data_IF_303248791381
#
_entry.id   IF_303248791381
#
_cell.length_a   1.000
_cell.length_b   1.000
_cell.length_c   1.000
_cell.angle_alpha   90.00
_cell.angle_beta   90.00
_cell.angle_gamma   90.00
#
_symmetry.space_group_name_H-M   'P 1'
#
loop_
_entity.id
_entity.type
_entity.pdbx_description
1 polymer ?
#
# COMPACT_ATOMS: atom_id res chain seq x y z
N UNK A 1 -41.13 -29.98 -0.75
CA UNK A 1 -40.40 -29.41 0.77
C UNK A 1 -39.68 -30.49 0.67
N UNK A 2 -38.35 -30.05 0.36
CA UNK A 2 -37.28 -29.49 1.17
C UNK A 2 -36.12 -29.13 0.12
N UNK A 3 -35.57 -27.83 0.59
CA UNK A 3 -34.56 -26.77 0.09
C UNK A 3 -33.21 -27.36 0.49
N UNK A 4 -32.13 -27.70 -0.84
CA UNK A 4 -30.72 -28.01 -0.55
C UNK A 4 -30.36 -26.53 -0.51
N UNK A 5 -29.67 -26.33 0.05
CA UNK A 5 -29.25 -25.19 0.82
C UNK A 5 -27.45 -25.77 0.54
N UNK A 6 -27.35 -25.12 -1.13
CA UNK A 6 -25.81 -25.63 -1.51
C UNK A 6 -24.54 -24.50 -0.83
N UNK A 7 -24.44 -24.73 0.65
CA UNK A 7 -23.31 -24.28 1.25
C UNK A 7 -22.04 -24.20 0.56
N UNK A 8 -22.00 -23.01 -0.41
CA UNK A 8 -21.04 -22.81 -1.14
C UNK A 8 -19.69 -22.31 0.60
N UNK A 9 -19.06 -23.07 0.67
CA UNK A 9 -17.55 -22.98 1.69
C UNK A 9 -17.08 -21.83 0.68
N UNK A 10 -17.09 -20.44 0.69
CA UNK A 10 -16.04 -19.62 0.13
C UNK A 10 -15.05 -19.84 1.38
N UNK A 11 -13.86 -20.53 0.93
CA UNK A 11 -12.71 -20.96 1.26
C UNK A 11 -12.22 -19.30 1.30
N UNK A 12 -12.18 -18.68 1.67
CA UNK A 12 -11.40 -17.09 2.29
C UNK A 12 -9.74 -17.60 2.16
N UNK A 13 -8.54 -18.21 1.45
CA UNK A 13 -7.34 -18.56 1.19
C UNK A 13 -6.86 -17.06 1.77
N UNK A 14 -6.43 -17.05 2.97
CA UNK A 14 -6.30 -15.78 4.02
C UNK A 14 -5.01 -16.14 3.40
N UNK A 15 -4.50 -15.58 2.38
CA UNK A 15 -3.03 -15.18 1.70
C UNK A 15 -2.18 -14.53 2.85
N UNK A 16 -1.38 -14.79 3.53
CA UNK A 16 -0.47 -14.02 4.40
C UNK A 16 0.07 -12.61 3.94
N UNK A 17 -0.87 -11.74 4.27
CA UNK A 17 -0.04 -10.38 4.10
C UNK A 17 1.53 -10.32 4.48
N UNK A 18 2.19 -11.04 4.88
CA UNK A 18 3.37 -11.22 5.21
C UNK A 18 4.54 -12.03 4.00
N UNK A 19 3.82 -11.91 3.39
CA UNK A 19 4.74 -12.72 2.31
C UNK A 19 5.75 -12.09 1.30
N UNK A 20 5.52 -10.72 0.83
CA UNK A 20 6.86 -9.89 0.81
C UNK A 20 7.43 -8.89 1.30
N UNK A 21 7.49 -9.26 2.69
CA UNK A 21 7.85 -8.37 3.68
C UNK A 21 9.38 -8.22 4.06
N UNK A 22 10.36 -7.55 3.72
CA UNK A 22 11.72 -7.68 4.27
C UNK A 22 12.32 -7.59 5.80
N UNK A 23 12.58 -8.76 6.17
CA UNK A 23 12.77 -8.62 7.58
C UNK A 23 13.95 -7.93 7.68
N UNK A 24 13.90 -6.92 9.05
CA UNK A 24 15.24 -6.22 8.78
C UNK A 24 15.08 -6.00 10.75
N UNK A 25 16.65 -6.11 11.55
CA UNK A 25 16.33 -6.10 12.75
C UNK A 25 15.79 -5.28 13.68
N UNK A 26 14.71 -6.59 14.11
CA UNK A 26 13.46 -6.57 14.91
C UNK A 26 12.53 -6.03 14.51
N UNK A 27 12.17 -5.64 12.77
CA UNK A 27 10.51 -5.51 12.35
C UNK A 27 10.84 -5.94 10.88
N UNK A 28 9.48 -5.81 10.12
CA UNK A 28 9.35 -6.14 8.76
C UNK A 28 9.22 -5.20 8.13
N UNK A 29 9.42 -4.75 6.92
CA UNK A 29 9.15 -3.68 6.26
C UNK A 29 8.44 -3.84 4.69
N UNK A 30 7.58 -3.69 4.03
CA UNK A 30 7.19 -4.25 2.45
C UNK A 30 8.48 -3.81 1.45
N UNK A 31 8.87 -4.54 0.45
CA UNK A 31 10.08 -4.62 -0.21
C UNK A 31 9.99 -3.31 -1.20
N UNK A 32 8.44 -2.50 -1.40
CA UNK A 32 8.17 -2.04 -2.51
C UNK A 32 6.95 -1.23 -1.60
N UNK A 33 6.63 -0.16 -2.41
CA UNK A 33 5.26 1.09 -2.06
C UNK A 33 4.05 0.15 -2.55
N UNK A 34 3.03 0.12 -1.35
CA UNK A 34 1.81 -0.38 -1.99
C UNK A 34 1.38 -0.73 -2.75
N UNK A 35 0.94 -0.94 -3.94
CA UNK A 35 0.80 -1.10 -5.18
C UNK A 35 -0.24 -0.67 -5.44
N UNK A 36 -1.33 -0.21 -6.49
CA UNK A 36 -2.65 -0.19 -7.04
C UNK A 36 -3.27 -1.41 -7.14
N UNK A 37 -2.58 -2.70 -7.55
CA UNK A 37 -3.16 -4.20 -7.05
C UNK A 37 -3.67 -3.96 -5.99
N UNK A 38 -2.59 -4.12 -4.89
CA UNK A 38 -2.81 -4.37 -3.55
C UNK A 38 -3.27 -3.60 -2.78
N UNK A 39 -3.76 -2.27 -2.73
CA UNK A 39 -4.68 -1.25 -2.70
C UNK A 39 -6.18 -1.52 -3.19
N UNK A 40 -6.69 -1.99 -4.22
CA UNK A 40 -7.50 -2.43 -5.14
C UNK A 40 -8.24 -3.39 -4.04
N UNK A 41 -7.71 -4.35 -3.71
CA UNK A 41 -8.20 -5.39 -2.36
C UNK A 41 -8.89 -5.42 -1.43
N UNK A 42 -8.14 -3.88 -0.75
CA UNK A 42 -8.43 -3.11 0.24
C UNK A 42 -9.94 -2.75 0.10
N UNK A 43 -9.91 -2.23 -1.10
CA UNK A 43 -11.04 -1.20 -1.64
C UNK A 43 -12.25 -1.93 -1.75
N UNK A 44 -12.28 -3.12 -2.25
CA UNK A 44 -12.53 -4.45 -2.70
C UNK A 44 -13.62 -4.56 -1.51
N UNK A 45 -12.81 -5.38 -0.52
CA UNK A 45 -13.04 -5.73 0.37
C UNK A 45 -13.96 -4.65 1.78
N UNK A 46 -13.76 -3.84 1.87
CA UNK A 46 -13.87 -2.64 2.58
C UNK A 46 -15.36 -1.59 2.24
N UNK A 47 -14.95 -1.64 0.60
CA UNK A 47 -16.22 -0.59 0.02
C UNK A 47 -15.41 0.86 0.13
N UNK A 48 -14.01 0.74 0.34
CA UNK A 48 -13.07 2.22 0.65
C UNK A 48 -13.49 3.27 -0.58
N UNK A 49 -13.74 4.10 -0.14
CA UNK A 49 -13.93 5.75 -0.79
C UNK A 49 -12.51 6.84 -0.76
N UNK A 50 -11.39 7.18 -1.25
CA UNK A 50 -10.48 7.79 -0.56
C UNK A 50 -11.03 9.31 -1.18
N UNK A 51 -10.69 10.21 -0.40
CA UNK A 51 -10.54 11.41 -0.37
C UNK A 51 -10.23 12.18 -1.58
N UNK A 52 -9.42 11.88 -2.48
CA UNK A 52 -9.21 12.02 -3.80
C UNK A 52 -10.46 11.88 -5.01
N UNK A 53 -10.61 10.97 -4.53
CA UNK A 53 -12.57 10.42 -4.92
C UNK A 53 -14.01 11.17 -5.04
N UNK A 54 -13.21 11.65 -3.74
CA UNK A 54 -14.86 12.59 -2.85
C UNK A 54 -14.46 14.02 -3.21
N UNK A 55 -13.61 14.57 -3.66
CA UNK A 55 -13.11 15.97 -3.57
C UNK A 55 -13.17 15.64 -5.35
N UNK A 56 -13.43 14.70 -5.89
CA UNK A 56 -12.96 14.77 -7.65
C UNK A 56 -11.82 14.53 -8.46
N UNK A 57 -10.72 14.53 -7.70
CA UNK A 57 -9.49 14.66 -8.09
C UNK A 57 -7.99 14.74 -6.91
N UNK A 58 -6.80 13.98 -7.15
CA UNK A 58 -5.84 14.17 -6.17
C UNK A 58 -5.00 15.46 -6.55
N UNK A 59 -4.39 15.73 -5.77
CA UNK A 59 -3.36 16.95 -5.81
C UNK A 59 -1.96 16.68 -6.41
N UNK A 60 -1.19 17.80 -7.18
CA UNK A 60 -0.09 17.35 -7.89
C UNK A 60 1.01 18.20 -7.60
N UNK A 61 2.11 18.98 -7.00
CA UNK A 61 2.77 20.06 -7.30
C UNK A 61 3.65 20.40 -8.39
N UNK A 62 3.14 21.39 -9.35
CA UNK A 62 3.60 21.74 -10.57
C UNK A 62 3.53 23.17 -10.39
N UNK A 63 3.33 24.67 -10.61
CA UNK A 63 3.71 25.95 -10.61
C UNK A 63 2.69 26.11 -8.92
N UNK A 64 2.34 25.02 -7.85
CA UNK A 64 2.19 25.28 -6.53
C UNK A 64 1.13 23.78 -6.51
N UNK A 65 0.48 23.61 -5.17
CA UNK A 65 -0.34 22.65 -5.61
C UNK A 65 -2.24 22.86 -6.07
N UNK A 66 -1.63 21.66 -7.59
CA UNK A 66 -2.75 21.79 -8.29
C UNK A 66 -4.31 20.67 -8.44
N UNK A 67 -5.41 20.60 -8.00
CA UNK A 67 -6.09 19.91 -8.17
C UNK A 67 -6.02 19.08 -9.47
N UNK A 68 -6.06 17.93 -9.59
CA UNK A 68 -6.26 17.15 -11.09
C UNK A 68 -7.70 16.85 -11.07
N UNK A 69 -8.39 17.22 -11.65
CA UNK A 69 -9.74 15.94 -12.02
C UNK A 69 -9.71 14.67 -12.47
N UNK A 70 -10.33 13.79 -11.65
CA UNK A 70 -9.79 11.96 -12.21
C UNK A 70 -8.65 11.88 -11.55
N UNK A 71 -7.74 12.30 -11.08
CA UNK A 71 -6.45 11.53 -10.44
C UNK A 71 -6.54 11.28 -9.24
N UNK A 72 -6.97 9.69 -9.19
CA UNK A 72 -6.78 8.48 -7.81
C UNK A 72 -6.14 7.99 -7.59
N UNK A 73 -6.16 6.93 -6.89
CA UNK A 73 -5.03 5.91 -6.79
C UNK A 73 -5.14 4.42 -7.81
N UNK A 74 -6.19 4.12 -7.90
CA UNK A 74 -6.89 3.91 -9.23
C UNK A 74 -5.95 4.55 -11.02
N UNK A 75 -6.19 5.88 -10.49
CA UNK A 75 -5.96 6.74 -11.87
C UNK A 75 -4.42 7.74 -11.57
N UNK A 76 -3.49 7.38 -11.34
CA UNK A 76 -2.55 8.56 -10.55
C UNK A 76 -2.50 9.20 -11.64
N UNK A 77 -2.50 8.96 -13.04
CA UNK A 77 -2.41 10.29 -13.95
C UNK A 77 -3.92 10.34 -14.39
N UNK A 78 -5.16 10.12 -14.28
CA UNK A 78 -6.09 10.31 -14.43
C UNK A 78 -6.99 9.24 -15.58
N UNK A 79 -5.76 8.90 -16.19
CA UNK A 79 -5.95 7.49 -16.85
C UNK A 79 -5.77 5.92 -16.50
N UNK A 80 -6.15 4.76 -16.91
CA UNK A 80 -5.57 3.28 -16.26
C UNK A 80 -4.01 3.47 -16.30
N UNK A 81 -3.59 2.90 -15.38
CA UNK A 81 -2.29 2.65 -15.07
C UNK A 81 -1.50 1.43 -15.01
N UNK A 82 -0.38 0.98 -15.13
CA UNK A 82 0.05 -0.38 -14.72
C UNK A 82 -0.25 -0.62 -13.64
N UNK A 83 -0.93 -1.74 -13.31
CA UNK A 83 -1.77 -2.02 -11.57
C UNK A 83 -0.37 -2.18 -10.44
N UNK A 84 0.34 -2.41 -11.03
CA UNK A 84 2.19 -2.32 -9.95
C UNK A 84 2.43 -1.45 -9.98
N UNK A 85 2.10 -0.35 -10.03
CA UNK A 85 2.75 1.45 -9.99
C UNK A 85 1.97 1.75 -8.42
N UNK A 86 2.90 2.32 -7.78
CA UNK A 86 2.53 2.36 -6.41
C UNK A 86 1.22 3.66 -6.32
N UNK A 87 0.56 2.59 -5.23
CA UNK A 87 -1.09 3.77 -5.35
C UNK A 87 -1.18 5.02 -4.46
N UNK A 88 -1.31 6.21 -5.59
CA UNK A 88 -0.40 7.48 -5.04
C UNK A 88 -2.19 8.33 -4.38
N UNK A 89 -2.36 9.94 -4.37
CA UNK A 89 -2.99 10.22 -4.23
C UNK A 89 -4.01 10.16 -2.81
N UNK A 90 -3.80 9.12 -1.83
CA UNK A 90 -4.26 8.79 -0.12
C UNK A 90 -3.71 9.73 0.67
N UNK A 91 -4.28 9.66 1.68
CA UNK A 91 -4.45 10.43 2.50
C UNK A 91 -3.17 9.49 3.78
N UNK A 92 -3.00 10.16 5.06
CA UNK A 92 -1.92 9.42 5.86
C UNK A 92 -2.55 8.42 6.51
N UNK A 93 -4.31 8.85 7.21
CA UNK A 93 -4.94 7.90 7.68
C UNK A 93 -5.65 6.89 6.84
N UNK A 94 -5.96 7.15 5.20
CA UNK A 94 -6.24 5.83 4.05
C UNK A 94 -5.30 4.95 4.24
N UNK A 95 -3.91 4.86 4.18
CA UNK A 95 -2.44 4.25 4.20
C UNK A 95 -2.64 3.92 5.41
N UNK A 96 -2.88 4.23 6.90
CA UNK A 96 -3.24 3.60 7.94
C UNK A 96 -4.32 2.72 7.79
N UNK A 97 -5.39 2.58 7.56
CA UNK A 97 -5.88 1.91 7.31
C UNK A 97 -6.43 0.82 6.50
N UNK A 98 -5.27 0.93 5.41
CA UNK A 98 -5.05 -0.22 4.47
C UNK A 98 -4.19 -0.84 5.76
N UNK A 99 -3.06 -0.28 6.10
CA UNK A 99 -2.30 -0.93 6.78
C UNK A 99 -2.76 -1.81 8.06
N UNK A 100 -3.94 -1.39 8.57
CA UNK A 100 -4.31 -2.03 9.54
C UNK A 100 -5.25 -3.11 9.19
N UNK A 101 -5.86 -2.93 7.79
CA UNK A 101 -6.71 -4.08 7.33
C UNK A 101 -5.63 -5.36 6.86
N UNK A 102 -5.02 -5.15 6.54
CA UNK A 102 -4.18 -6.19 6.16
C UNK A 102 -3.10 -6.79 7.60
N UNK A 103 -3.22 -6.49 8.54
CA UNK A 103 -2.70 -6.75 10.07
C UNK A 103 -1.48 -6.26 10.17
N UNK A 104 -1.11 -5.43 9.23
CA UNK A 104 0.13 -4.25 9.59
C UNK A 104 -0.15 -2.47 10.21
N UNK A 105 1.21 -2.17 10.46
CA UNK A 105 0.95 -0.53 10.47
C UNK A 105 1.73 -0.25 9.82
N UNK A 106 1.45 1.53 9.57
CA UNK A 106 2.74 2.18 8.96
C UNK A 106 4.09 2.12 9.99
N UNK A 107 5.21 2.30 9.21
CA UNK A 107 6.53 2.29 10.10
C UNK A 107 6.81 3.45 10.86
N UNK A 108 7.36 3.51 11.92
CA UNK A 108 7.77 4.75 12.34
C UNK A 108 8.80 5.43 11.42
N UNK A 109 9.18 7.16 11.88
CA UNK A 109 10.42 7.45 11.34
C UNK A 109 11.53 6.58 11.51
N UNK A 110 12.01 6.24 12.95
CA UNK A 110 13.14 5.35 13.23
C UNK A 110 13.20 4.29 11.81
N UNK A 111 12.20 3.37 12.00
CA UNK A 111 12.04 2.23 10.99
C UNK A 111 12.34 2.76 9.66
N UNK A 112 11.83 3.13 9.01
CA UNK A 112 11.94 3.65 7.80
C UNK A 112 13.38 4.48 7.37
N UNK A 113 13.57 4.83 7.96
CA UNK A 113 15.01 5.38 8.19
C UNK A 113 16.34 4.97 8.63
N UNK A 114 16.05 3.66 9.45
CA UNK A 114 17.03 2.34 9.24
C UNK A 114 16.60 1.19 8.02
N UNK A 115 15.41 1.40 7.92
CA UNK A 115 15.33 0.38 6.58
C UNK A 115 15.69 1.09 5.06
N UNK A 116 15.63 2.42 4.86
CA UNK A 116 16.01 2.85 3.58
C UNK A 116 17.58 3.41 3.41
N UNK A 117 18.34 3.79 5.00
CA UNK A 117 19.71 4.62 4.49
C UNK A 117 20.67 3.49 5.42
N UNK A 118 20.21 2.64 6.27
CA UNK A 118 21.43 1.71 6.75
C UNK A 118 21.86 0.15 6.20
N UNK A 119 22.89 0.15 5.57
CA UNK A 119 23.50 -1.59 5.05
C UNK A 119 23.74 -2.15 5.65
N UNK A 120 22.61 -3.46 5.85
CA UNK A 120 22.52 -4.63 6.54
C UNK A 120 23.49 -5.82 6.12
N UNK A 121 24.24 -5.78 4.98
CA UNK A 121 24.39 -6.69 4.16
C UNK A 121 25.86 -7.42 4.65
N UNK A 122 26.44 -8.24 5.17
CA UNK A 122 27.69 -8.83 6.05
C UNK A 122 28.56 -8.60 4.98
N UNK A 123 29.03 -8.48 3.67
CA UNK A 123 29.45 -8.11 2.26
C UNK A 123 29.46 -6.52 2.06
N UNK A 124 29.12 -5.80 2.54
CA UNK A 124 28.86 -4.56 2.11
C UNK A 124 29.94 -3.72 1.68
N UNK A 125 30.38 -3.50 0.57
CA UNK A 125 31.73 -2.46 0.11
C UNK A 125 32.16 -1.40 1.02
N UNK A 126 33.08 -1.04 0.70
CA UNK A 126 33.73 0.08 1.35
C UNK A 126 33.01 1.28 1.50
N UNK A 127 32.49 1.95 0.43
CA UNK A 127 31.65 3.50 0.72
C UNK A 127 30.41 2.79 1.43
N UNK A 128 29.70 2.16 1.88
CA UNK A 128 28.62 2.18 2.38
C UNK A 128 28.95 2.60 4.16
N UNK A 129 27.87 3.46 4.59
CA UNK A 129 27.69 2.58 6.07
C UNK A 129 27.08 2.22 6.98
N UNK A 130 27.67 1.14 7.31
CA UNK A 130 27.27 0.07 8.11
C UNK A 130 26.54 0.49 9.90
N UNK A 131 25.25 0.01 9.80
CA UNK A 131 25.15 0.19 11.56
C UNK A 131 25.19 -0.63 11.82
#
# INVERSE_FOLDING_TARGET
>A
MTHLIRILALLMIVVPAKADMQTIEGFAIDRTEVSIAQFQRFAEATGFVSQAERSGGGEVYGWGWEQKPGWTWQRPFGVESDPRLPAVHLTFDEATAYCAWRGARLPTEIEWRQAAYVEHRPDAGPDFIQG
#
